data_IF_859617296526
#
_entry.id   IF_859617296526
#
_cell.length_a   1.000
_cell.length_b   1.000
_cell.length_c   1.000
_cell.angle_alpha   90.00
_cell.angle_beta   90.00
_cell.angle_gamma   90.00
#
_symmetry.space_group_name_H-M   'P 1'
#
loop_
_entity.id
_entity.type
_entity.pdbx_description
1 polymer ?
#
# COMPACT_ATOMS: atom_id res chain seq x y z
N UNK A 1 61.81 -14.43 21.90
CA UNK A 1 61.99 -13.78 23.42
C UNK A 1 60.33 -13.08 23.06
N UNK A 2 59.41 -13.51 23.66
CA UNK A 2 58.92 -13.55 25.23
C UNK A 2 58.71 -12.54 26.34
N UNK A 3 58.21 -11.78 26.71
CA UNK A 3 56.85 -12.24 27.53
C UNK A 3 55.87 -11.11 27.34
N UNK A 4 54.49 -11.31 27.26
CA UNK A 4 53.68 -11.76 27.97
C UNK A 4 53.54 -10.43 29.53
N UNK A 5 52.65 -10.18 30.16
CA UNK A 5 52.38 -9.32 31.46
C UNK A 5 51.25 -8.85 31.32
N UNK A 6 49.97 -9.75 32.06
CA UNK A 6 48.92 -9.48 32.23
C UNK A 6 48.50 -10.35 33.91
N UNK A 7 48.33 -10.11 34.93
CA UNK A 7 46.88 -8.69 35.26
C UNK A 7 46.93 -8.19 36.91
N UNK A 8 46.18 -7.54 37.39
CA UNK A 8 46.12 -7.20 38.69
C UNK A 8 44.39 -6.61 39.02
N UNK A 9 43.79 -7.09 40.11
CA UNK A 9 42.84 -6.83 40.82
C UNK A 9 42.29 -6.56 42.14
N UNK A 10 40.78 -6.28 42.39
CA UNK A 10 40.35 -6.00 43.75
C UNK A 10 40.99 -4.65 44.31
N UNK A 11 40.25 -3.70 44.73
CA UNK A 11 38.81 -4.39 46.29
C UNK A 11 37.77 -2.84 45.95
N UNK A 12 36.85 -2.27 46.69
CA UNK A 12 36.26 -2.88 47.86
C UNK A 12 34.95 -1.96 47.83
N UNK A 13 34.16 -2.38 48.57
CA UNK A 13 32.24 -1.51 49.02
C UNK A 13 32.75 -1.45 50.34
N UNK A 14 31.72 -0.38 51.23
CA UNK A 14 31.32 -0.28 51.97
C UNK A 14 29.76 0.18 51.97
N UNK A 15 28.92 -0.11 52.85
CA UNK A 15 26.37 0.22 52.30
C UNK A 15 26.63 1.32 54.21
N UNK A 16 26.00 2.13 53.96
CA UNK A 16 24.62 1.95 55.14
C UNK A 16 23.73 3.69 55.12
N UNK A 17 22.97 3.75 55.68
CA UNK A 17 21.55 3.18 55.67
C UNK A 17 20.72 4.02 56.76
N UNK A 18 20.00 4.90 56.04
CA UNK A 18 18.44 5.54 56.81
C UNK A 18 18.31 4.79 58.20
N UNK A 19 17.96 5.47 59.42
CA UNK A 19 16.44 5.46 58.91
C UNK A 19 16.17 6.88 60.14
N UNK A 20 14.29 7.44 60.13
CA UNK A 20 13.37 8.10 60.68
C UNK A 20 12.27 8.17 60.68
N UNK A 21 11.60 8.34 61.91
CA UNK A 21 9.93 8.16 61.68
C UNK A 21 9.32 8.53 63.01
N UNK A 22 7.96 9.02 62.91
CA UNK A 22 7.12 9.48 63.91
C UNK A 22 5.57 10.07 63.60
N UNK A 23 4.73 9.57 63.95
CA UNK A 23 2.99 10.32 64.40
C UNK A 23 2.40 10.99 65.36
N UNK A 24 1.71 11.68 65.33
CA UNK A 24 0.89 12.28 66.38
C UNK A 24 -0.32 13.05 65.91
N UNK A 25 -1.39 12.81 66.33
CA UNK A 25 -2.81 13.31 66.99
C UNK A 25 -3.49 12.86 68.35
N UNK A 26 -4.12 13.49 69.15
CA UNK A 26 -5.40 14.31 68.66
C UNK A 26 -5.60 16.04 69.55
N UNK A 27 -6.39 16.41 69.48
CA UNK A 27 -7.47 17.15 70.46
C UNK A 27 -8.47 17.90 70.12
N UNK A 28 -9.74 18.00 70.97
CA UNK A 28 -11.14 18.01 70.54
C UNK A 28 -11.22 19.58 70.87
N UNK A 29 -12.15 20.23 70.39
CA UNK A 29 -13.24 21.30 70.98
C UNK A 29 -14.44 21.32 70.26
N UNK A 30 -15.71 22.20 70.49
CA UNK A 30 -17.23 22.20 70.11
C UNK A 30 -17.49 23.31 69.35
N UNK A 31 -18.98 23.00 68.96
CA UNK A 31 -19.85 23.88 68.40
C UNK A 31 -20.21 24.58 67.36
N UNK A 32 -20.70 25.24 66.78
CA UNK A 32 -21.01 26.38 65.58
C UNK A 32 -21.99 24.98 64.59
N UNK A 33 -23.30 26.34 64.72
CA UNK A 33 -24.55 25.69 63.75
C UNK A 33 -24.60 26.16 62.07
N UNK A 34 -24.69 25.76 61.57
CA UNK A 34 -24.69 25.98 59.46
C UNK A 34 -25.62 24.99 59.12
N UNK A 35 -27.22 25.34 58.77
CA UNK A 35 -28.05 24.59 58.09
C UNK A 35 -27.71 25.37 56.44
N UNK A 36 -26.34 24.09 55.55
CA UNK A 36 -26.95 23.96 54.04
C UNK A 36 -27.36 23.30 53.71
N UNK A 37 -28.20 23.44 52.59
CA UNK A 37 -28.85 23.11 51.50
C UNK A 37 -27.86 22.32 50.98
N UNK A 38 -28.00 20.83 50.80
CA UNK A 38 -27.58 19.41 49.82
C UNK A 38 -28.40 19.55 48.42
N UNK A 39 -28.06 20.39 47.31
CA UNK A 39 -27.98 20.09 46.21
C UNK A 39 -27.06 18.79 45.77
N UNK A 40 -28.11 18.01 45.05
CA UNK A 40 -27.76 16.72 44.31
C UNK A 40 -26.87 17.04 43.19
N UNK A 41 -25.60 17.31 42.49
CA UNK A 41 -24.94 17.27 41.74
C UNK A 41 -24.87 16.02 40.90
N UNK A 42 -25.89 15.25 40.70
CA UNK A 42 -26.21 14.30 39.32
C UNK A 42 -26.76 13.96 38.19
N UNK A 43 -25.96 14.14 36.95
CA UNK A 43 -26.86 14.27 35.30
C UNK A 43 -26.25 14.12 34.50
N UNK A 44 -24.56 15.52 34.77
CA UNK A 44 -23.51 15.83 33.62
C UNK A 44 -23.30 14.68 32.93
N UNK A 45 -22.42 13.59 33.71
CA UNK A 45 -21.60 12.57 32.65
C UNK A 45 -22.64 11.28 31.26
N UNK A 46 -23.62 11.32 31.75
CA UNK A 46 -24.62 10.81 30.84
C UNK A 46 -24.94 11.01 29.76
N UNK A 47 -24.89 12.38 29.74
CA UNK A 47 -25.15 13.04 28.11
C UNK A 47 -24.62 12.87 27.25
N UNK A 48 -22.51 13.08 27.09
CA UNK A 48 -21.84 12.91 26.38
C UNK A 48 -21.56 11.52 26.00
N UNK A 49 -21.46 10.80 26.69
CA UNK A 49 -21.64 9.46 26.57
C UNK A 49 -23.16 8.58 25.50
N UNK A 50 -24.23 8.90 25.78
CA UNK A 50 -25.06 8.71 24.76
C UNK A 50 -24.79 9.39 23.24
N UNK A 51 -24.29 10.34 23.23
CA UNK A 51 -23.85 11.12 21.86
C UNK A 51 -23.04 10.28 21.15
N UNK A 52 -21.89 10.15 21.69
CA UNK A 52 -20.94 8.97 21.12
C UNK A 52 -21.21 8.21 20.56
N UNK A 53 -21.94 7.32 21.19
CA UNK A 53 -22.97 5.79 20.96
C UNK A 53 -23.51 6.11 19.59
N UNK A 54 -24.61 7.14 19.23
CA UNK A 54 -25.07 7.65 18.25
C UNK A 54 -24.17 7.93 17.12
N UNK A 55 -23.10 8.78 17.67
CA UNK A 55 -22.31 9.22 15.55
C UNK A 55 -21.63 7.89 15.62
N UNK A 56 -21.05 6.58 16.74
CA UNK A 56 -20.79 5.57 16.04
C UNK A 56 -21.74 4.92 14.90
N UNK A 57 -22.60 5.07 15.43
CA UNK A 57 -23.83 4.51 14.56
C UNK A 57 -24.40 4.79 13.18
N UNK A 58 -24.11 5.90 12.96
CA UNK A 58 -24.54 6.48 11.68
C UNK A 58 -23.47 6.66 10.75
N UNK A 59 -22.05 6.49 10.95
CA UNK A 59 -21.17 6.40 10.15
C UNK A 59 -21.57 5.18 8.94
N UNK A 60 -21.80 3.89 9.56
CA UNK A 60 -22.30 2.58 8.61
C UNK A 60 -22.58 2.85 7.77
N UNK A 61 -24.16 3.99 8.37
CA UNK A 61 -25.36 3.96 6.63
C UNK A 61 -24.96 5.24 5.48
N UNK A 62 -24.62 6.10 6.23
CA UNK A 62 -24.04 7.15 5.28
C UNK A 62 -22.47 6.86 3.69
N UNK A 63 -22.41 5.38 3.75
CA UNK A 63 -21.90 4.31 2.64
C UNK A 63 -22.53 3.99 2.05
N UNK A 64 -24.10 4.18 2.09
CA UNK A 64 -24.78 3.08 1.70
C UNK A 64 -26.19 3.68 0.86
N UNK A 65 -25.99 5.15 0.71
CA UNK A 65 -26.72 6.07 0.02
C UNK A 65 -26.36 7.41 -0.70
N UNK A 66 -25.33 7.00 -1.73
CA UNK A 66 -25.44 7.80 -2.92
C UNK A 66 -25.20 7.11 -4.12
N UNK A 67 -26.54 6.49 -4.81
CA UNK A 67 -27.54 6.47 -5.45
C UNK A 67 -28.07 6.96 -6.48
N UNK A 68 -27.51 8.12 -7.53
CA UNK A 68 -27.99 8.86 -8.47
C UNK A 68 -29.05 8.06 -9.20
N UNK A 69 -30.11 8.54 -9.14
CA UNK A 69 -31.65 7.94 -10.04
C UNK A 69 -31.48 8.01 -11.39
N UNK A 70 -30.83 7.24 -12.20
CA UNK A 70 -30.43 7.14 -13.62
C UNK A 70 -32.00 7.36 -14.09
N UNK A 71 -32.00 8.09 -15.02
CA UNK A 71 -33.24 8.50 -15.76
C UNK A 71 -33.46 7.78 -17.05
N UNK A 72 -34.19 6.93 -17.65
CA UNK A 72 -34.04 6.56 -18.54
C UNK A 72 -33.64 7.21 -19.78
N UNK A 73 -32.59 7.00 -20.78
CA UNK A 73 -32.41 7.29 -21.52
C UNK A 73 -33.67 7.08 -22.96
N UNK A 74 -33.81 7.89 -24.40
CA UNK A 74 -34.96 8.18 -25.10
C UNK A 74 -34.41 6.91 -25.99
N UNK A 75 -35.64 5.64 -26.74
CA UNK A 75 -34.74 4.88 -27.53
C UNK A 75 -34.48 5.81 -29.12
N UNK A 76 -33.59 6.61 -29.18
CA UNK A 76 -33.47 7.09 -31.10
C UNK A 76 -32.11 5.93 -31.42
N UNK A 77 -32.46 5.23 -32.79
CA UNK A 77 -31.75 4.34 -33.29
C UNK A 77 -30.54 4.61 -34.43
N UNK A 78 -29.60 4.70 -33.76
CA UNK A 78 -28.35 5.40 -34.59
C UNK A 78 -27.57 4.06 -35.47
N UNK A 79 -27.19 4.14 -36.60
CA UNK A 79 -26.83 2.55 -37.08
C UNK A 79 -25.20 2.62 -36.22
N UNK A 80 -24.80 1.63 -36.16
CA UNK A 80 -23.60 1.11 -35.44
C UNK A 80 -22.32 1.30 -36.43
N UNK A 81 -21.49 2.47 -35.63
CA UNK A 81 -20.39 2.56 -36.00
C UNK A 81 -19.05 1.50 -35.75
N UNK A 82 -18.51 1.17 -36.86
CA UNK A 82 -17.19 -0.13 -36.41
C UNK A 82 -16.54 -0.26 -35.53
N UNK A 83 -16.28 -1.24 -34.73
CA UNK A 83 -15.63 -1.87 -33.44
C UNK A 83 -14.36 -1.33 -33.83
N UNK A 84 -14.13 -0.34 -33.15
CA UNK A 84 -12.20 -0.76 -32.97
C UNK A 84 -11.37 -2.05 -32.03
N UNK A 85 -10.59 -2.33 -32.50
CA UNK A 85 -10.24 -3.99 -32.63
C UNK A 85 -10.26 -4.75 -30.83
N UNK A 86 -10.70 -5.37 -30.48
CA UNK A 86 -10.82 -6.43 -29.23
C UNK A 86 -10.01 -6.72 -28.87
N UNK A 87 -8.77 -6.44 -28.03
CA UNK A 87 -7.19 -7.45 -28.01
C UNK A 87 -7.92 -8.11 -27.44
N UNK A 88 -7.93 -9.61 -27.67
CA UNK A 88 -8.28 -10.66 -26.79
C UNK A 88 -6.65 -11.41 -27.31
N UNK A 89 -5.46 -11.39 -26.70
CA UNK A 89 -4.39 -12.31 -26.80
C UNK A 89 -5.12 -13.67 -26.21
N UNK A 90 -5.07 -14.62 -27.22
CA UNK A 90 -5.56 -16.14 -26.94
C UNK A 90 -4.29 -16.49 -25.68
N UNK A 91 -4.31 -17.01 -24.39
CA UNK A 91 -3.41 -17.34 -23.97
C UNK A 91 -2.37 -18.90 -24.54
N UNK A 92 -0.89 -18.65 -24.61
CA UNK A 92 -0.74 -19.30 -25.02
C UNK A 92 -0.75 -20.84 -24.39
N UNK A 93 -0.30 -21.83 -25.15
CA UNK A 93 -0.71 -23.46 -24.56
C UNK A 93 0.34 -23.06 -23.42
N UNK A 94 -0.05 -24.48 -22.39
CA UNK A 94 0.70 -24.60 -21.52
C UNK A 94 0.64 -23.70 -20.44
N UNK A 95 -0.02 -22.29 -20.54
CA UNK A 95 -0.19 -20.87 -19.57
C UNK A 95 -1.55 -21.57 -18.72
N UNK A 96 -1.39 -20.90 -17.07
CA UNK A 96 -2.17 -21.21 -16.30
C UNK A 96 -2.62 -20.38 -15.10
N UNK A 97 -3.64 -20.45 -14.20
CA UNK A 97 -3.94 -19.65 -13.74
C UNK A 97 -4.60 -19.89 -12.76
N UNK A 98 -3.38 -20.56 -11.56
CA UNK A 98 -4.34 -21.58 -10.42
C UNK A 98 -4.59 -20.88 -9.02
N UNK A 99 -4.63 -21.67 -8.15
CA UNK A 99 -5.31 -20.91 -6.70
C UNK A 99 -3.75 -21.56 -5.73
N UNK A 100 -3.43 -21.20 -4.93
CA UNK A 100 -2.73 -21.46 -3.80
C UNK A 100 -2.63 -21.03 -2.71
N UNK A 101 -2.33 -21.35 -1.57
CA UNK A 101 -1.75 -20.75 0.18
C UNK A 101 -0.49 -20.87 0.30
N UNK A 102 0.20 -19.80 0.90
CA UNK A 102 1.69 -19.81 1.64
C UNK A 102 1.43 -19.70 2.69
N UNK A 103 2.36 -20.47 3.61
CA UNK A 103 1.82 -20.33 5.03
C UNK A 103 3.41 -19.95 5.69
N UNK A 104 3.98 -19.23 6.52
CA UNK A 104 4.97 -19.07 7.58
C UNK A 104 4.78 -18.44 9.07
N UNK A 105 5.97 -17.98 9.56
CA UNK A 105 5.85 -17.45 10.74
C UNK A 105 4.93 -16.12 11.16
N UNK A 106 4.40 -15.40 10.09
CA UNK A 106 4.09 -13.97 9.70
C UNK A 106 2.49 -14.67 9.39
N UNK A 107 2.27 -15.93 9.55
CA UNK A 107 0.80 -16.01 8.62
C UNK A 107 0.69 -16.66 7.78
N UNK A 108 -0.81 -17.13 7.15
CA UNK A 108 -1.40 -17.81 6.30
C UNK A 108 -1.82 -16.54 5.34
N UNK A 109 -1.20 -16.93 3.62
CA UNK A 109 -1.50 -16.12 2.78
C UNK A 109 -1.93 -16.75 1.38
N UNK A 110 -3.38 -17.01 0.91
CA UNK A 110 -4.06 -17.44 -0.42
C UNK A 110 -3.64 -16.63 -1.25
N UNK A 111 -3.65 -17.03 -2.55
CA UNK A 111 -2.75 -16.22 -3.59
C UNK A 111 -3.52 -16.89 -4.97
N UNK A 112 -3.90 -16.01 -6.27
CA UNK A 112 -3.93 -16.27 -7.42
C UNK A 112 -2.30 -16.35 -7.85
N UNK A 113 -2.32 -17.55 -8.77
CA UNK A 113 -0.52 -17.44 -9.86
C UNK A 113 -1.21 -17.81 -11.34
N UNK A 114 -0.50 -16.89 -11.97
CA UNK A 114 -0.46 -16.64 -13.33
C UNK A 114 0.76 -17.43 -13.96
N UNK A 115 0.85 -18.55 -14.47
CA UNK A 115 1.79 -18.67 -14.97
C UNK A 115 2.13 -19.02 -16.69
N UNK A 116 3.24 -17.75 -17.51
CA UNK A 116 2.84 -18.31 -18.92
C UNK A 116 3.21 -19.43 -19.55
N UNK A 117 2.84 -19.42 -20.66
CA UNK A 117 3.16 -20.51 -21.38
C UNK A 117 4.53 -20.81 -21.71
N UNK A 118 5.76 -21.31 -21.66
CA UNK A 118 7.12 -20.96 -22.23
C UNK A 118 7.91 -22.27 -22.65
N UNK A 119 8.74 -21.69 -23.69
CA UNK A 119 9.58 -22.84 -24.13
C UNK A 119 10.15 -23.94 -23.14
N UNK A 120 10.49 -25.09 -23.41
CA UNK A 120 11.59 -25.43 -22.45
C UNK A 120 12.81 -24.65 -21.74
N UNK A 121 13.48 -24.17 -23.01
CA UNK A 121 14.39 -23.39 -22.91
C UNK A 121 14.14 -21.99 -22.46
N UNK A 122 13.44 -21.57 -22.29
CA UNK A 122 13.48 -20.31 -21.50
C UNK A 122 13.92 -19.85 -20.14
N UNK A 123 14.52 -18.83 -20.14
CA UNK A 123 15.23 -18.19 -19.20
C UNK A 123 14.64 -18.10 -18.37
N UNK A 124 14.60 -18.33 -17.03
CA UNK A 124 13.84 -17.58 -15.96
C UNK A 124 13.06 -16.74 -15.65
N UNK A 125 11.97 -16.56 -15.90
CA UNK A 125 11.07 -15.82 -15.95
C UNK A 125 10.80 -14.68 -14.98
N UNK A 126 10.38 -13.26 -15.19
CA UNK A 126 10.09 -12.03 -14.35
C UNK A 126 9.16 -12.60 -13.83
N UNK A 127 9.73 -11.97 -11.89
CA UNK A 127 7.42 -12.20 -11.42
C UNK A 127 7.49 -10.87 -10.80
N UNK A 128 6.31 -10.59 -11.29
CA UNK A 128 5.33 -9.45 -10.78
C UNK A 128 4.00 -9.73 -9.93
N UNK A 129 4.24 -9.34 -8.46
CA UNK A 129 3.57 -9.03 -7.44
C UNK A 129 2.45 -7.69 -7.56
N UNK A 130 1.17 -8.44 -7.68
CA UNK A 130 0.07 -7.67 -8.11
C UNK A 130 -0.60 -7.19 -6.96
N UNK A 131 -0.84 -6.84 -6.39
CA UNK A 131 -1.54 -6.56 -4.81
C UNK A 131 -2.60 -5.12 -4.93
N UNK A 132 -4.04 -5.98 -5.00
CA UNK A 132 -5.69 -5.76 -5.06
C UNK A 132 -6.11 -4.27 -4.31
N UNK A 133 -6.76 -3.43 -4.99
CA UNK A 133 -7.65 -2.53 -4.20
C UNK A 133 -8.69 -2.83 -3.11
N UNK A 134 -9.14 -2.11 -2.45
CA UNK A 134 -10.34 -2.62 -1.28
C UNK A 134 -11.26 -3.26 -2.42
N UNK A 135 -12.14 -4.14 -1.68
CA UNK A 135 -13.07 -4.60 -1.87
C UNK A 135 -12.59 -5.77 -2.79
N UNK A 136 -11.64 -5.92 -4.09
CA UNK A 136 -11.24 -6.50 -4.91
C UNK A 136 -10.72 -8.09 -4.44
N UNK A 137 -11.09 -9.28 -5.34
CA UNK A 137 -10.40 -10.17 -4.65
C UNK A 137 -9.06 -10.30 -6.18
N UNK A 138 -8.15 -11.14 -5.94
CA UNK A 138 -7.45 -11.57 -7.21
C UNK A 138 -7.49 -12.00 -8.47
N UNK A 139 -8.83 -12.30 -8.74
CA UNK A 139 -9.63 -12.96 -9.92
C UNK A 139 -10.21 -11.76 -10.49
N UNK A 140 -10.54 -10.74 -10.05
CA UNK A 140 -11.30 -9.20 -9.98
C UNK A 140 -9.91 -8.38 -9.95
N UNK A 141 -8.67 -8.50 -9.83
CA UNK A 141 -7.70 -7.67 -9.74
C UNK A 141 -7.12 -7.79 -11.39
N UNK A 142 -6.85 -9.50 -11.60
CA UNK A 142 -6.32 -9.81 -12.92
C UNK A 142 -7.09 -9.39 -14.09
N UNK A 143 -8.48 -9.73 -13.75
CA UNK A 143 -9.82 -8.97 -14.75
C UNK A 143 -9.47 -7.89 -15.67
N UNK A 144 -9.57 -6.80 -14.48
CA UNK A 144 -9.35 -5.46 -14.57
C UNK A 144 -8.36 -5.14 -15.08
N UNK A 145 -7.15 -5.36 -14.56
CA UNK A 145 -5.59 -4.57 -14.78
C UNK A 145 -5.22 -5.51 -16.19
N UNK A 146 -5.88 -6.78 -16.75
CA UNK A 146 -5.90 -7.74 -17.59
C UNK A 146 -3.78 -8.30 -17.71
N UNK A 147 -3.20 -8.10 -16.64
CA UNK A 147 -2.27 -8.68 -16.32
C UNK A 147 -1.69 -9.88 -16.79
N UNK A 148 -2.52 -10.68 -16.42
CA UNK A 148 -2.43 -12.19 -17.14
C UNK A 148 -2.48 -12.58 -18.83
N UNK A 149 -2.95 -11.39 -19.40
CA UNK A 149 -2.42 -11.42 -20.76
C UNK A 149 -1.41 -10.74 -21.46
N UNK A 150 -0.95 -9.89 -20.51
CA UNK A 150 0.74 -8.64 -21.04
C UNK A 150 1.65 -10.21 -20.01
N UNK A 151 1.17 -10.93 -19.00
CA UNK A 151 2.17 -12.08 -18.81
C UNK A 151 2.32 -13.30 -19.51
N UNK A 152 1.36 -13.65 -20.57
CA UNK A 152 1.09 -14.27 -21.57
C UNK A 152 2.34 -14.00 -22.95
N UNK A 153 2.01 -12.46 -23.02
CA UNK A 153 2.66 -11.71 -24.58
C UNK A 153 4.21 -11.51 -24.02
N UNK A 154 4.99 -11.17 -22.81
CA UNK A 154 5.94 -10.76 -22.33
C UNK A 154 6.59 -11.87 -21.88
N UNK A 155 5.77 -12.59 -21.16
CA UNK A 155 6.56 -14.27 -20.45
C UNK A 155 7.04 -14.11 -19.31
N UNK A 156 6.50 -13.29 -18.15
CA UNK A 156 6.52 -13.15 -16.75
C UNK A 156 5.24 -14.21 -16.07
N UNK A 157 5.76 -14.04 -14.88
CA UNK A 157 4.53 -14.97 -13.79
C UNK A 157 4.15 -13.92 -12.92
N UNK A 158 2.64 -13.66 -12.76
CA UNK A 158 2.50 -12.84 -11.61
C UNK A 158 1.57 -13.81 -10.71
N UNK A 159 2.02 -13.11 -9.39
CA UNK A 159 0.92 -13.69 -8.20
C UNK A 159 -0.10 -12.58 -7.85
N UNK A 160 -0.63 -12.62 -7.72
CA UNK A 160 -1.71 -11.74 -6.99
C UNK A 160 -2.61 -12.38 -5.39
N UNK A 161 -1.97 -11.77 -4.40
CA UNK A 161 -1.98 -12.42 -3.15
C UNK A 161 -3.51 -11.66 -2.77
N UNK A 162 -4.21 -12.52 -2.17
CA UNK A 162 -5.35 -12.14 -1.51
C UNK A 162 -5.73 -11.62 0.09
N UNK A 163 -6.05 -10.58 0.01
CA UNK A 163 -6.23 -9.97 1.62
C UNK A 163 -7.75 -10.97 2.05
N UNK A 164 -8.18 -11.19 2.83
CA UNK A 164 -8.54 -12.33 3.78
C UNK A 164 -10.12 -11.23 4.17
N UNK A 165 -11.09 -11.71 5.10
CA UNK A 165 -12.08 -10.58 5.34
C UNK A 165 -12.25 -10.55 7.40
N UNK A 166 -11.30 -11.55 7.46
CA UNK A 166 -11.00 -11.39 8.76
C UNK A 166 -9.60 -10.29 9.12
N UNK A 167 -8.46 -10.16 8.60
CA UNK A 167 -7.22 -9.84 8.67
C UNK A 167 -7.95 -7.90 7.82
N UNK A 168 -8.88 -7.90 6.98
CA UNK A 168 -9.81 -6.94 7.00
C UNK A 168 -11.72 -6.60 6.56
N UNK A 169 -12.27 -6.70 7.04
CA UNK A 169 -13.73 -6.79 6.18
C UNK A 169 -13.84 -6.25 5.24
N UNK A 170 -13.45 -5.00 5.13
CA UNK A 170 -13.32 -4.45 3.02
C UNK A 170 -12.46 -5.04 2.52
N UNK A 171 -11.41 -6.27 3.04
CA UNK A 171 -10.22 -6.57 2.09
C UNK A 171 -9.19 -5.73 1.92
N UNK A 172 -8.92 -4.37 2.35
CA UNK A 172 -8.16 -3.39 2.09
C UNK A 172 -6.91 -4.13 3.01
N UNK A 173 -5.46 -4.24 2.33
CA UNK A 173 -4.18 -4.19 3.49
C UNK A 173 -4.21 -2.96 4.42
N UNK A 174 -3.52 -3.46 5.05
CA UNK A 174 -3.35 -2.66 6.45
C UNK A 174 -2.45 -1.46 6.48
N UNK A 175 -2.25 -0.93 5.49
CA UNK A 175 -1.35 -0.05 4.82
C UNK A 175 -0.77 1.17 6.17
N UNK A 176 -1.90 1.30 6.61
CA UNK A 176 -2.04 2.52 7.91
C UNK A 176 -1.74 1.98 8.97
N UNK A 177 -1.78 0.68 9.25
CA UNK A 177 -1.09 0.16 10.84
C UNK A 177 0.17 0.16 10.84
N UNK A 178 0.92 0.17 12.34
CA UNK A 178 2.06 0.26 12.67
C UNK A 178 2.52 -0.82 12.06
N UNK A 179 2.21 -1.80 12.40
CA UNK A 179 3.05 -3.46 12.31
C UNK A 179 3.44 -3.63 10.94
N UNK A 180 2.50 -2.91 9.71
CA UNK A 180 2.67 -3.28 8.01
C UNK A 180 3.23 -2.32 7.70
N UNK A 181 4.23 -1.60 8.73
CA UNK A 181 5.05 -0.28 7.81
C UNK A 181 6.91 -0.86 7.79
N UNK A 182 6.57 -2.03 8.28
CA UNK A 182 8.56 -2.46 8.51
C UNK A 182 8.48 -3.65 8.12
N UNK A 183 10.00 -4.10 7.95
CA UNK A 183 10.51 -5.30 8.06
C UNK A 183 10.14 -6.20 8.72
N UNK A 184 10.44 -7.35 8.90
CA UNK A 184 9.85 -8.36 10.06
C UNK A 184 8.62 -8.76 10.49
N UNK A 185 7.63 -8.21 10.39
CA UNK A 185 6.31 -8.29 10.86
C UNK A 185 5.30 -8.07 9.95
N UNK A 186 4.34 -8.55 10.13
CA UNK A 186 2.72 -8.17 9.03
C UNK A 186 2.81 -8.44 7.84
N UNK A 187 1.69 -7.81 7.83
CA UNK A 187 1.72 -8.21 5.75
C UNK A 187 3.00 -7.72 5.01
N UNK A 188 3.92 -7.44 5.40
CA UNK A 188 5.22 -6.93 4.56
C UNK A 188 6.22 -8.08 4.50
N UNK A 189 6.03 -8.85 5.92
CA UNK A 189 6.87 -9.71 5.95
C UNK A 189 6.12 -11.10 5.23
N UNK A 190 5.24 -11.32 5.52
CA UNK A 190 3.97 -12.54 4.96
C UNK A 190 4.03 -12.83 3.34
N UNK A 191 4.15 -11.03 2.57
CA UNK A 191 4.58 -10.89 1.03
C UNK A 191 5.67 -11.43 1.00
N UNK A 192 6.57 -10.60 1.69
CA UNK A 192 7.89 -10.84 1.00
C UNK A 192 8.47 -12.35 1.33
N UNK A 193 7.92 -13.39 2.63
CA UNK A 193 8.16 -14.49 2.84
C UNK A 193 7.53 -15.26 1.10
N UNK A 194 6.01 -14.88 0.58
CA UNK A 194 5.44 -15.17 -0.33
C UNK A 194 5.99 -15.08 -1.96
N UNK A 195 6.89 -13.96 -1.68
CA UNK A 195 7.52 -13.49 -3.18
C UNK A 195 8.74 -14.20 -3.37
N UNK A 196 9.29 -14.72 -2.38
CA UNK A 196 10.50 -15.88 -2.13
C UNK A 196 10.36 -17.16 -2.17
N UNK A 197 9.10 -17.44 -1.98
CA UNK A 197 8.54 -19.15 -2.32
C UNK A 197 8.29 -19.13 -3.84
N UNK A 198 7.68 -18.09 -4.15
CA UNK A 198 7.27 -18.25 -5.54
C UNK A 198 7.79 -17.80 -6.61
N UNK A 199 9.30 -17.29 -6.33
CA UNK A 199 10.73 -17.29 -6.78
C UNK A 199 10.93 -18.87 -6.90
N UNK A 200 11.52 -19.25 -5.83
CA UNK A 200 11.56 -20.40 -5.40
C UNK A 200 11.36 -21.64 -6.34
N UNK A 201 9.98 -21.77 -6.16
CA UNK A 201 9.01 -23.18 -6.37
C UNK A 201 8.76 -22.89 -7.89
N UNK A 202 8.71 -21.58 -8.63
CA UNK A 202 8.17 -21.60 -10.10
C UNK A 202 9.39 -21.09 -10.74
N UNK A 203 10.99 -20.89 -10.47
CA UNK A 203 11.99 -20.77 -10.96
C UNK A 203 12.22 -19.37 -11.71
N UNK A 204 11.73 -18.10 -10.72
CA UNK A 204 11.45 -17.20 -11.58
C UNK A 204 13.06 -16.91 -11.58
N UNK A 205 13.31 -15.76 -12.18
CA UNK A 205 14.68 -14.79 -12.04
C UNK A 205 14.64 -13.99 -10.80
N UNK A 206 15.54 -13.78 -9.66
CA UNK A 206 15.24 -13.00 -8.32
C UNK A 206 15.84 -11.55 -8.80
N UNK A 207 16.73 -11.55 -9.57
CA UNK A 207 17.02 -9.94 -10.30
C UNK A 207 16.28 -9.23 -10.93
N UNK A 208 14.66 -9.77 -11.31
CA UNK A 208 13.66 -9.43 -12.11
C UNK A 208 12.29 -9.77 -11.29
N UNK A 209 12.00 -9.29 -10.30
CA UNK A 209 10.90 -9.15 -9.03
C UNK A 209 10.76 -8.29 -8.91
N UNK A 210 9.27 -7.77 -8.89
CA UNK A 210 8.58 -6.41 -9.25
C UNK A 210 7.72 -6.96 -8.58
N UNK A 211 6.97 -5.51 -7.87
CA UNK A 211 6.15 -5.54 -7.12
C UNK A 211 5.08 -4.29 -7.31
N UNK A 212 3.33 -4.34 -7.87
CA UNK A 212 2.80 -3.51 -8.21
C UNK A 212 1.65 -3.48 -7.38
N UNK A 213 0.69 -2.24 -7.55
CA UNK A 213 -0.75 -2.43 -6.53
C UNK A 213 -1.54 -1.07 -7.03
N UNK A 214 -2.95 -0.80 -6.66
CA UNK A 214 -3.71 -0.27 -6.98
C UNK A 214 -4.31 0.53 -5.62
N UNK A 215 -4.60 1.65 -5.18
CA UNK A 215 -5.09 2.12 -3.78
C UNK A 215 -4.27 1.78 -2.54
N UNK A 216 -5.25 1.26 -1.47
CA UNK A 216 -4.30 0.31 -0.53
C UNK A 216 -3.42 -0.58 -1.04
N UNK A 217 -3.61 -1.58 -2.11
CA UNK A 217 -1.91 -2.34 -2.38
C UNK A 217 -1.14 -1.56 -3.25
N UNK A 218 -1.43 0.11 -3.40
CA UNK A 218 -0.46 0.81 -4.55
C UNK A 218 0.41 1.64 -2.68
N UNK A 219 -0.46 1.47 -1.79
CA UNK A 219 0.29 2.01 -0.65
C UNK A 219 1.37 0.43 -0.04
N UNK A 220 0.70 -0.36 0.12
CA UNK A 220 0.87 -1.97 0.54
C UNK A 220 2.56 -2.29 -0.58
N UNK A 221 2.46 -1.57 -1.68
CA UNK A 221 3.33 -2.21 -2.26
C UNK A 221 4.70 -1.31 -2.56
N UNK A 222 4.63 0.28 -1.99
CA UNK A 222 5.82 1.11 -1.69
C UNK A 222 5.85 0.71 -0.36
N UNK A 223 5.11 0.64 0.53
CA UNK A 223 6.10 -0.07 2.06
C UNK A 223 6.60 -1.33 1.73
N UNK A 224 6.07 -2.23 0.85
CA UNK A 224 7.05 -3.91 0.82
C UNK A 224 8.51 -3.21 0.31
N UNK A 225 8.49 -2.53 -1.10
CA UNK A 225 9.56 -2.51 -1.87
C UNK A 225 10.33 -1.49 -0.26
N UNK A 226 9.65 -0.64 -0.27
CA UNK A 226 10.71 -0.20 0.47
C UNK A 226 11.51 -0.84 1.96
N UNK A 227 10.27 -1.52 2.42
CA UNK A 227 11.20 -3.00 3.94
C UNK A 227 11.76 -3.89 2.94
N UNK A 228 11.78 -4.18 2.09
CA UNK A 228 12.73 -5.00 1.19
C UNK A 228 13.25 -5.09 -0.13
N UNK A 229 13.97 -4.03 -0.29
CA UNK A 229 14.86 -3.37 -1.25
C UNK A 229 15.64 -4.45 -2.33
N UNK A 230 16.01 -5.37 -1.36
CA UNK A 230 16.99 -6.45 -1.28
C UNK A 230 15.91 -7.81 -2.11
N UNK A 231 14.85 -7.90 -2.55
CA UNK A 231 13.87 -8.53 -3.60
C UNK A 231 12.99 -7.75 -4.74
N UNK A 232 13.39 -6.61 -4.70
CA UNK A 232 12.41 -6.08 -5.63
C UNK A 232 13.16 -5.10 -6.23
N UNK A 233 13.03 -5.40 -7.76
CA UNK A 233 14.17 -4.41 -8.79
C UNK A 233 13.24 -3.25 -9.12
N UNK A 234 11.74 -3.03 -8.91
CA UNK A 234 11.05 -1.73 -9.34
C UNK A 234 9.74 -1.89 -8.63
N UNK A 235 8.81 -0.57 -8.35
CA UNK A 235 7.82 -0.60 -7.67
C UNK A 235 6.66 0.38 -8.67
N UNK A 236 5.71 -0.17 -8.13
CA UNK A 236 4.61 0.41 -9.41
C UNK A 236 3.51 0.87 -8.34
N UNK A 237 3.08 2.29 -8.28
CA UNK A 237 1.55 2.37 -7.44
C UNK A 237 0.63 3.47 -8.45
N UNK A 238 -0.28 2.94 -8.23
CA UNK A 238 -1.54 3.37 -8.76
C UNK A 238 -2.48 3.88 -7.47
N UNK A 239 -3.08 5.08 -7.66
CA UNK A 239 -3.50 5.86 -6.48
C UNK A 239 -3.21 5.09 -4.86
N UNK A 240 -1.92 5.60 -5.08
CA UNK A 240 -1.71 5.14 -3.55
C UNK A 240 -1.10 6.37 -2.99
N UNK A 241 -0.41 5.80 -1.44
CA UNK A 241 0.00 7.08 -0.37
C UNK A 241 1.61 6.24 -0.53
N UNK A 242 2.38 7.57 0.13
CA UNK A 242 3.43 7.27 0.50
C UNK A 242 3.59 5.86 1.60
N UNK A 243 4.57 5.23 1.72
CA UNK A 243 5.08 4.66 3.05
C UNK A 243 5.17 5.52 4.43
N UNK A 244 4.31 5.14 5.66
CA UNK A 244 4.32 5.82 6.72
C UNK A 244 2.93 7.56 6.78
N UNK A 245 2.48 7.06 5.17
CA UNK A 245 1.38 8.24 5.45
C UNK A 245 0.51 8.36 6.37
N UNK A 246 0.41 7.01 7.11
CA UNK A 246 -0.52 6.96 8.38
C UNK A 246 -0.18 5.93 9.38
N UNK A 247 -0.56 6.14 10.59
CA UNK A 247 -0.39 5.10 11.51
C UNK A 247 -1.35 4.37 12.76
N UNK A 248 -2.42 4.64 12.07
CA UNK A 248 -3.91 4.43 12.45
C UNK A 248 -4.97 5.00 11.40
N UNK A 249 -6.13 4.39 11.72
CA UNK A 249 -7.51 4.88 10.63
C UNK A 249 -7.96 6.14 10.37
N UNK A 250 -7.24 7.22 11.27
CA UNK A 250 -7.76 8.44 11.76
C UNK A 250 -6.47 9.28 10.78
N UNK A 251 -5.63 9.06 11.21
CA UNK A 251 -4.60 9.28 10.17
C UNK A 251 -4.71 9.03 8.52
N UNK A 252 -5.16 7.70 8.38
CA UNK A 252 -5.22 7.42 7.14
C UNK A 252 -6.53 8.11 6.52
N UNK A 253 -7.63 8.30 6.92
CA UNK A 253 -8.34 9.44 6.53
C UNK A 253 -8.08 10.60 6.37
N UNK A 254 -7.06 11.33 7.21
CA UNK A 254 -6.45 12.71 6.66
C UNK A 254 -5.39 12.67 5.65
N UNK A 255 -4.71 11.56 5.37
CA UNK A 255 -3.85 11.50 4.33
C UNK A 255 -4.26 11.50 3.20
N UNK A 256 -5.34 10.03 2.83
CA UNK A 256 -6.45 10.11 1.93
C UNK A 256 -6.67 11.69 1.41
N UNK A 257 -7.27 12.20 2.46
CA UNK A 257 -8.17 13.44 1.95
C UNK A 257 -7.29 14.40 1.60
N UNK A 258 -5.96 15.19 2.27
CA UNK A 258 -5.14 15.80 2.64
C UNK A 258 -3.59 15.88 2.07
N UNK A 259 -3.42 14.69 1.95
CA UNK A 259 -1.75 14.25 1.99
C UNK A 259 -1.23 14.33 2.60
N UNK A 260 -0.05 12.68 2.83
CA UNK A 260 0.67 13.32 3.87
C UNK A 260 1.87 12.84 3.49
N UNK A 261 3.58 13.04 3.30
CA UNK A 261 4.80 12.81 2.86
C UNK A 261 4.81 11.36 3.66
N UNK A 262 4.70 11.59 4.10
CA UNK A 262 4.81 10.07 5.08
C UNK A 262 6.47 10.13 5.23
N UNK A 263 7.25 8.84 5.49
CA UNK A 263 9.01 8.21 5.69
C UNK A 263 9.48 8.90 4.43
N UNK A 264 10.48 9.59 4.45
CA UNK A 264 11.71 9.40 3.83
C UNK A 264 12.26 8.50 3.33
N UNK A 265 12.24 7.74 1.94
CA UNK A 265 13.15 6.64 1.66
C UNK A 265 14.11 6.50 1.77
N UNK A 266 15.36 5.81 2.04
CA UNK A 266 16.89 5.47 2.05
C UNK A 266 17.39 4.73 1.04
N UNK A 267 16.53 3.83 0.02
CA UNK A 267 17.19 2.84 -0.71
C UNK A 267 16.47 3.52 -2.19
N UNK A 268 17.61 3.86 -3.44
CA UNK A 268 16.81 3.99 -4.63
C UNK A 268 16.43 2.84 -5.01
N UNK A 269 15.06 2.87 -5.50
CA UNK A 269 14.16 2.19 -5.86
C UNK A 269 13.59 2.43 -7.41
N UNK A 270 13.45 2.16 -8.51
CA UNK A 270 13.22 2.45 -9.66
C UNK A 270 11.50 2.66 -9.74
N UNK A 271 10.69 3.82 -9.56
CA UNK A 271 9.23 3.76 -9.08
C UNK A 271 8.69 4.18 -10.40
N UNK A 272 7.24 3.31 -10.60
CA UNK A 272 6.54 4.25 -11.67
C UNK A 272 5.15 4.30 -10.80
N UNK A 273 4.66 6.07 -10.66
CA UNK A 273 3.56 6.39 -10.00
C UNK A 273 2.65 6.56 -11.19
N UNK A 274 0.68 6.20 -10.77
CA UNK A 274 -0.20 6.71 -11.94
C UNK A 274 -0.76 7.36 -10.70
N UNK A 275 -1.82 8.68 -10.95
CA UNK A 275 -2.95 9.44 -10.18
C UNK A 275 -3.64 9.58 -11.40
N UNK A 276 -4.87 9.57 -11.29
CA UNK A 276 -5.90 10.31 -11.91
C UNK A 276 -6.37 11.85 -10.89
N UNK A 277 -6.45 12.96 -12.11
CA UNK A 277 -6.42 14.33 -11.40
C UNK A 277 -8.02 14.79 -10.75
N UNK A 278 -9.11 13.54 -10.79
CA UNK A 278 -9.98 13.81 -9.93
C UNK A 278 -10.43 12.74 -9.14
N UNK A 279 -9.12 11.51 -8.53
CA UNK A 279 -9.07 10.94 -7.79
C UNK A 279 -9.72 11.68 -6.40
N UNK A 280 -10.87 11.00 -6.02
CA UNK A 280 -11.62 11.95 -4.73
C UNK A 280 -11.78 11.31 -3.36
N UNK A 281 -11.04 9.84 -3.35
CA UNK A 281 -10.96 8.53 -2.75
C UNK A 281 -9.40 8.67 -2.15
N UNK A 282 -8.52 9.11 -3.05
CA UNK A 282 -7.07 9.41 -2.50
C UNK A 282 -6.44 10.33 -3.59
N UNK A 283 -6.90 12.03 -2.73
CA UNK A 283 -6.39 13.05 -3.46
C UNK A 283 -5.33 12.96 -3.89
N UNK A 284 -4.98 13.50 -5.14
CA UNK A 284 -3.94 13.53 -6.25
C UNK A 284 -2.32 13.56 -5.56
N UNK A 285 -2.75 14.63 -4.65
CA UNK A 285 -1.47 14.88 -3.69
C UNK A 285 -0.58 13.88 -3.47
N UNK A 286 -1.22 12.78 -2.92
CA UNK A 286 -0.25 11.67 -2.58
C UNK A 286 0.86 11.21 -3.50
N UNK A 287 0.01 11.08 -4.68
CA UNK A 287 0.61 10.96 -5.77
C UNK A 287 2.38 11.70 -6.32
N UNK A 288 1.52 12.87 -6.10
CA UNK A 288 2.75 13.95 -5.98
C UNK A 288 3.83 13.55 -4.70
N UNK A 289 3.42 13.11 -3.90
CA UNK A 289 4.13 13.00 -2.46
C UNK A 289 4.86 11.28 -2.48
N UNK A 290 4.39 11.15 -3.50
CA UNK A 290 5.19 9.51 -3.37
C UNK A 290 6.16 9.58 -4.93
N UNK A 291 5.90 10.70 -5.62
CA UNK A 291 6.99 10.67 -6.45
C UNK A 291 8.10 12.10 -5.91
N UNK A 292 7.59 12.39 -4.64
CA UNK A 292 8.71 12.90 -4.44
C UNK A 292 9.89 12.50 -3.05
N UNK A 293 9.11 11.08 -2.32
CA UNK A 293 9.69 10.20 -1.51
C UNK A 293 10.62 9.26 -2.57
N UNK A 294 10.37 9.28 -3.81
CA UNK A 294 10.64 7.87 -4.84
C UNK A 294 12.02 8.49 -5.20
N UNK A 295 12.03 10.27 -5.34
CA UNK A 295 13.34 10.84 -5.71
C UNK A 295 14.58 10.85 -4.84
N UNK A 296 13.64 10.94 -3.53
CA UNK A 296 14.96 11.41 -2.75
C UNK A 296 16.47 10.48 -2.28
N UNK A 297 16.29 9.30 -2.48
CA UNK A 297 17.51 8.37 -2.22
C UNK A 297 18.87 8.89 -3.55
N UNK A 298 18.02 9.12 -4.70
CA UNK A 298 18.74 9.24 -5.58
C UNK A 298 19.71 10.71 -5.74
N UNK A 299 21.56 10.95 -6.10
CA UNK A 299 21.91 12.02 -5.76
C UNK A 299 21.69 13.25 -6.66
N UNK A 300 21.39 12.89 -7.49
CA UNK A 300 20.97 13.50 -8.65
C UNK A 300 19.66 12.85 -9.84
N UNK A 301 18.92 13.73 -9.95
CA UNK A 301 18.06 13.07 -11.17
C UNK A 301 17.28 14.36 -12.34
N UNK A 302 17.69 14.20 -13.29
CA UNK A 302 16.93 15.28 -14.34
C UNK A 302 15.70 14.78 -14.89
N UNK A 303 14.56 16.16 -14.97
CA UNK A 303 13.31 15.60 -15.20
C UNK A 303 12.89 16.22 -16.28
N UNK A 304 12.46 15.30 -16.90
CA UNK A 304 11.65 15.73 -18.52
C UNK A 304 10.36 15.34 -18.56
N UNK A 305 9.57 16.71 -18.55
CA UNK A 305 7.82 16.11 -18.87
C UNK A 305 7.17 16.31 -20.43
N UNK A 306 6.72 15.03 -20.58
CA UNK A 306 5.68 14.98 -21.52
C UNK A 306 3.99 14.83 -21.24
N UNK A 307 3.76 15.77 -21.94
CA UNK A 307 2.03 15.92 -22.11
C UNK A 307 1.57 15.14 -22.85
N UNK A 308 0.86 14.87 -23.18
CA UNK A 308 -0.28 13.88 -24.34
C UNK A 308 -1.57 13.63 -23.95
N UNK A 309 -2.22 12.85 -25.00
CA UNK A 309 -3.44 12.52 -24.96
C UNK A 309 -3.90 10.96 -25.80
N UNK A 310 -4.42 10.21 -25.27
CA UNK A 310 -4.82 8.44 -25.18
C UNK A 310 -5.71 8.89 -25.91
N UNK A 311 -5.65 8.00 -27.40
CA UNK A 311 -6.76 8.28 -28.00
C UNK A 311 -7.85 7.96 -27.86
N UNK A 312 -9.12 8.93 -27.85
CA UNK A 312 -10.66 8.74 -27.43
C UNK A 312 -10.72 8.57 -25.93
N UNK A 313 -9.58 9.42 -25.69
CA UNK A 313 -9.79 9.06 -23.74
C UNK A 313 -8.73 10.11 -23.20
N UNK A 314 -8.45 10.10 -21.94
CA UNK A 314 -7.87 11.58 -21.17
C UNK A 314 -6.56 12.06 -21.94
N UNK A 315 -6.35 13.43 -21.76
CA UNK A 315 -4.96 14.36 -21.51
C UNK A 315 -4.65 13.62 -19.71
N UNK A 316 -2.73 13.66 -20.53
CA UNK A 316 -2.29 13.55 -19.27
C UNK A 316 -1.14 13.79 -19.48
N UNK A 317 0.14 14.12 -18.38
CA UNK A 317 1.04 14.68 -17.84
C UNK A 317 2.05 13.38 -17.12
N UNK A 318 2.93 13.33 -17.78
CA UNK A 318 4.11 12.38 -17.53
C UNK A 318 5.48 13.12 -17.38
N UNK A 319 5.65 12.94 -15.82
CA UNK A 319 7.16 13.71 -15.60
C UNK A 319 7.91 12.50 -15.28
N UNK A 320 9.03 12.36 -16.06
CA UNK A 320 10.12 11.62 -15.57
C UNK A 320 11.65 11.80 -15.27
N UNK A 321 12.26 10.95 -14.60
CA UNK A 321 12.96 11.27 -13.83
C UNK A 321 14.28 10.56 -14.50
N UNK A 322 15.55 10.89 -14.57
CA UNK A 322 16.45 9.94 -15.09
C UNK A 322 18.39 10.34 -14.59
N UNK A 323 19.01 9.85 -14.51
CA UNK A 323 20.60 10.03 -14.40
C UNK A 323 21.19 10.36 -16.20
N UNK A 324 21.25 11.52 -16.16
CA UNK A 324 21.91 11.94 -17.41
C UNK A 324 20.40 11.16 -18.70
N UNK A 325 21.53 10.98 -19.82
CA UNK A 325 20.35 10.43 -21.09
C UNK A 325 20.11 8.51 -20.55
N UNK A 326 20.43 8.23 -19.24
CA UNK A 326 19.70 6.75 -19.20
C UNK A 326 18.26 6.31 -18.56
N UNK A 327 18.17 4.70 -18.20
CA UNK A 327 16.81 4.63 -18.08
C UNK A 327 16.09 5.49 -17.02
N UNK A 328 14.61 5.28 -16.79
CA UNK A 328 14.19 5.78 -15.79
C UNK A 328 14.47 5.13 -14.88
N UNK A 329 14.27 5.92 -13.79
CA UNK A 329 14.06 5.70 -12.10
C UNK A 329 13.18 6.52 -11.64
N UNK A 330 12.61 7.09 -11.84
CA UNK A 330 11.04 8.00 -11.27
C UNK A 330 10.30 8.27 -12.25
N UNK A 331 9.54 8.01 -12.30
CA UNK A 331 8.13 8.14 -13.06
C UNK A 331 6.46 8.97 -12.61
N UNK A 332 6.14 9.48 -12.88
CA UNK A 332 5.09 10.33 -12.16
C UNK A 332 3.96 11.03 -13.26
N UNK A 333 2.83 10.01 -13.19
CA UNK A 333 1.92 10.18 -14.59
C UNK A 333 0.45 10.93 -14.38
N UNK A 334 0.53 12.03 -14.44
CA UNK A 334 -1.02 12.48 -13.72
C UNK A 334 -2.25 12.64 -14.90
N UNK A 335 -3.30 11.98 -15.19
CA UNK A 335 -3.94 11.57 -16.35
C UNK A 335 -5.55 12.59 -15.76
N UNK A 336 -5.51 13.86 -16.86
CA UNK A 336 -6.87 14.78 -16.57
C UNK A 336 -7.91 13.88 -16.53
N UNK A 337 -8.73 15.06 -16.21
CA UNK A 337 -10.55 14.21 -15.70
C UNK A 337 -10.84 13.52 -15.65
N UNK A 338 -9.55 12.43 -15.21
CA UNK A 338 -9.97 11.01 -14.79
C UNK A 338 -10.09 10.43 -13.46
N UNK A 339 -11.52 9.86 -12.82
CA UNK A 339 -12.36 9.09 -11.94
C UNK A 339 -11.60 7.84 -11.91
N UNK A 340 -10.01 7.61 -11.53
CA UNK A 340 -9.97 6.00 -11.64
C UNK A 340 -10.82 4.67 -10.83
N UNK A 341 -11.47 4.56 -11.14
CA UNK A 341 -12.28 3.32 -10.50
C UNK A 341 -11.29 2.15 -11.42
N UNK A 342 -10.93 0.99 -10.39
CA UNK A 342 -10.17 -0.17 -11.03
C UNK A 342 -10.12 -0.60 -12.34
N UNK A 343 -11.46 -0.65 -13.04
CA UNK A 343 -11.82 -1.03 -14.51
C UNK A 343 -11.28 -0.12 -15.47
N UNK A 344 -10.63 1.26 -15.28
CA UNK A 344 -10.27 1.78 -16.11
C UNK A 344 -8.61 2.37 -16.36
N UNK A 345 -8.03 1.32 -15.80
CA UNK A 345 -6.69 1.21 -16.77
C UNK A 345 -6.84 0.58 -18.38
N UNK A 346 -6.21 1.40 -18.72
CA UNK A 346 -6.18 0.70 -20.59
C UNK A 346 -4.99 0.79 -20.61
N UNK A 347 -5.20 -0.48 -21.75
CA UNK A 347 -3.96 -1.62 -21.87
C UNK A 347 -2.49 -0.64 -22.62
N UNK A 348 -3.11 0.48 -22.56
CA UNK A 348 -1.42 1.53 -22.83
C UNK A 348 -1.01 2.31 -21.50
N UNK A 349 -1.70 2.35 -20.32
CA UNK A 349 -1.29 2.76 -19.25
C UNK A 349 -0.98 1.45 -18.38
N UNK A 350 -0.52 0.36 -19.27
CA UNK A 350 0.02 -0.82 -18.68
C UNK A 350 1.32 -0.50 -17.99
N UNK A 351 1.60 -0.74 -16.89
CA UNK A 351 3.42 -0.78 -16.15
C UNK A 351 4.42 -0.79 -17.58
N UNK A 352 5.10 0.21 -17.27
CA UNK A 352 6.43 0.23 -19.27
C UNK A 352 7.29 -1.13 -18.58
N UNK A 353 6.38 -2.04 -19.60
CA UNK A 353 7.23 -3.30 -19.67
C UNK A 353 9.21 -2.81 -20.24
N UNK A 354 9.15 -2.18 -20.56
CA UNK A 354 10.52 -1.01 -20.76
C UNK A 354 11.38 -1.38 -19.40
N UNK A 355 11.13 -1.25 -18.62
CA UNK A 355 11.48 -1.15 -17.12
C UNK A 355 11.73 -2.76 -17.16
N UNK A 356 10.98 -3.59 -17.12
CA UNK A 356 11.13 -5.38 -16.98
C UNK A 356 12.08 -5.43 -17.43
N UNK A 357 12.31 -4.93 -19.44
CA UNK A 357 13.81 -5.52 -19.88
C UNK A 357 14.62 -5.15 -19.13
N UNK A 358 15.99 -6.07 -19.12
CA UNK A 358 17.50 -5.78 -19.64
C UNK A 358 17.88 -5.78 -20.73
N UNK A 359 18.86 -6.00 -21.30
CA UNK A 359 19.39 -5.58 -22.85
C UNK A 359 19.35 -7.19 -22.89
#
# INVERSE_FOLDING_TARGET
MVRRGEPGHRKRVPRSAVPGHMTSTPKRRRHGTGRRRTRKASSTLTRGLKLAMRLASMASTALSAMTPKVAKPSRTPTKPAKRAGRVQGKARQGSSFRAGTHDCDHGSRRYKLFTPGLAADAKPPPLLVMLHGCGQTPDDFAKGTRMNALAGEFGFIVVYPAQPRDAHPNRCWNWFSRDDQARGSGEPALLASLTRHIVDRHGADPGRVYVAGLSAGASAALILAGAYPEIFAAVGAHSGLPAGAAQDQASALLAMQRGNPGRRLEHPMPTIIFHGSRDHVVHPRNGRLAAIRAREPYASLRATEFAGQIPNGHRYVRTVHRIGSGRPLVEHSGAASSNFAANSIPARVTFRLDMVSPC
#
